data_IF_046770634887
#
_entry.id   IF_046770634887
#
_cell.length_a   1.000
_cell.length_b   1.000
_cell.length_c   1.000
_cell.angle_alpha   90.00
_cell.angle_beta   90.00
_cell.angle_gamma   90.00
#
_symmetry.space_group_name_H-M   'P 1'
#
loop_
_entity.id
_entity.type
_entity.pdbx_description
1 polymer ?
#
# COMPACT_ATOMS: atom_id res chain seq x y z
N UNK A 1 28.65 -0.67 -0.41
CA UNK A 1 28.14 0.44 -1.00
C UNK A 1 28.24 0.99 -1.89
N UNK A 2 27.22 0.56 -3.27
CA UNK A 2 27.63 0.64 -4.45
C UNK A 2 26.57 2.42 -4.25
N UNK A 3 27.43 3.56 -4.77
CA UNK A 3 27.50 4.43 -5.10
C UNK A 3 26.57 4.96 -6.60
N UNK A 4 25.44 4.74 -6.44
CA UNK A 4 24.68 5.26 -8.01
C UNK A 4 25.03 6.84 -8.37
N UNK A 5 25.30 7.37 -9.17
CA UNK A 5 25.28 9.07 -9.62
C UNK A 5 24.15 8.80 -10.28
N UNK A 6 23.28 9.49 -10.16
CA UNK A 6 22.59 10.11 -11.45
C UNK A 6 23.29 11.30 -12.13
N UNK A 7 23.23 10.78 -13.29
CA UNK A 7 23.98 12.15 -14.19
C UNK A 7 22.88 12.80 -14.58
N UNK A 8 23.59 14.08 -15.46
CA UNK A 8 22.47 14.96 -16.13
C UNK A 8 21.81 14.64 -17.19
N UNK A 9 20.72 14.87 -17.79
CA UNK A 9 20.03 14.65 -18.79
C UNK A 9 20.58 15.69 -19.79
N UNK A 10 20.75 14.44 -21.13
CA UNK A 10 20.90 15.23 -22.32
C UNK A 10 20.64 16.56 -22.40
N UNK A 11 21.92 17.36 -22.93
CA UNK A 11 22.49 18.78 -24.07
C UNK A 11 23.25 17.82 -25.21
N UNK A 12 23.11 17.96 -26.21
CA UNK A 12 24.36 17.81 -27.50
C UNK A 12 25.54 17.56 -26.84
N UNK A 13 26.58 16.50 -27.38
CA UNK A 13 27.53 16.77 -27.38
C UNK A 13 27.95 15.17 -27.92
N UNK A 14 28.67 15.16 -28.95
CA UNK A 14 29.51 13.60 -29.28
C UNK A 14 31.06 13.34 -28.81
N UNK A 15 30.44 12.02 -27.69
CA UNK A 15 31.58 11.39 -27.55
C UNK A 15 31.56 10.25 -27.31
N UNK A 16 32.05 9.22 -27.91
CA UNK A 16 32.12 7.50 -28.03
C UNK A 16 31.42 7.18 -26.66
N UNK A 17 30.62 6.82 -26.67
CA UNK A 17 29.72 6.38 -25.45
C UNK A 17 29.23 5.35 -25.93
N UNK A 18 30.05 4.55 -23.96
CA UNK A 18 29.71 3.12 -23.67
C UNK A 18 27.81 3.03 -23.55
N UNK A 19 27.07 2.51 -24.90
CA UNK A 19 25.64 2.17 -25.05
C UNK A 19 25.37 1.58 -23.42
N UNK A 20 25.00 2.46 -22.63
CA UNK A 20 24.10 1.97 -21.44
C UNK A 20 23.04 0.99 -22.11
N UNK A 21 22.62 -0.23 -21.98
CA UNK A 21 21.34 -0.27 -22.88
C UNK A 21 20.21 -0.06 -22.27
N UNK A 22 19.38 0.17 -22.45
CA UNK A 22 18.19 1.28 -22.65
C UNK A 22 17.43 0.10 -21.68
N UNK A 23 17.71 0.15 -20.19
CA UNK A 23 16.86 -0.95 -19.21
C UNK A 23 15.95 -0.28 -18.47
N UNK A 24 14.65 -0.81 -19.40
CA UNK A 24 13.13 -0.84 -18.49
C UNK A 24 12.87 -0.97 -17.20
N UNK A 25 13.35 -0.50 -16.42
CA UNK A 25 13.22 -0.43 -15.28
C UNK A 25 12.04 -1.02 -14.78
N UNK A 26 10.65 -1.26 -15.51
CA UNK A 26 9.75 -2.07 -15.48
C UNK A 26 9.66 -3.56 -15.41
N UNK A 27 10.75 -3.83 -16.61
CA UNK A 27 10.82 -5.37 -16.84
C UNK A 27 12.49 -5.67 -16.35
N UNK A 28 12.62 -5.52 -15.14
CA UNK A 28 14.34 -5.82 -14.69
C UNK A 28 13.79 -7.17 -14.29
N UNK A 29 14.46 -8.53 -14.18
CA UNK A 29 14.38 -9.71 -13.94
C UNK A 29 14.36 -9.57 -12.30
N UNK A 30 13.54 -10.21 -12.20
CA UNK A 30 13.60 -10.17 -10.46
C UNK A 30 14.33 -11.48 -10.05
N UNK A 31 14.97 -11.73 -8.53
CA UNK A 31 15.55 -12.93 -7.94
C UNK A 31 14.50 -13.45 -7.27
N UNK A 32 14.61 -14.53 -6.82
CA UNK A 32 13.46 -15.32 -6.41
C UNK A 32 13.20 -14.61 -5.20
N UNK A 33 11.74 -14.91 -4.29
CA UNK A 33 11.75 -14.07 -2.99
C UNK A 33 12.50 -14.73 -1.59
N UNK A 34 12.64 -14.40 -1.22
CA UNK A 34 12.86 -15.13 0.35
C UNK A 34 12.05 -14.81 1.51
N UNK A 35 10.92 -14.27 0.93
CA UNK A 35 9.87 -14.15 1.98
C UNK A 35 8.61 -14.75 1.12
N UNK A 36 7.21 -15.16 1.73
CA UNK A 36 6.20 -15.72 1.38
C UNK A 36 5.41 -14.93 0.64
N UNK A 37 5.57 -13.60 0.87
CA UNK A 37 4.32 -12.55 -0.08
C UNK A 37 5.58 -11.63 -1.11
N UNK A 38 5.38 -10.38 -2.03
CA UNK A 38 6.14 -9.89 -3.02
C UNK A 38 5.47 -8.77 -3.44
N UNK A 39 6.21 -7.61 -3.73
CA UNK A 39 6.00 -6.70 -4.23
C UNK A 39 5.70 -7.14 -5.60
N UNK A 40 4.81 -6.62 -6.30
CA UNK A 40 4.57 -6.37 -7.97
C UNK A 40 4.67 -5.58 -8.77
N UNK A 41 5.34 -4.62 -9.18
CA UNK A 41 4.98 -2.83 -9.83
C UNK A 41 4.65 -3.71 -11.30
N UNK A 42 3.17 -2.99 -11.02
CA UNK A 42 2.36 -3.12 -12.40
C UNK A 42 2.23 -1.86 -13.78
N UNK A 43 2.91 -0.69 -13.08
CA UNK A 43 2.79 0.34 -13.58
C UNK A 43 4.30 1.40 -13.04
N UNK A 44 4.64 2.06 -14.26
CA UNK A 44 5.66 3.27 -13.54
C UNK A 44 5.00 4.93 -14.40
N UNK A 45 5.69 5.94 -13.66
CA UNK A 45 4.84 6.95 -13.24
C UNK A 45 3.57 7.25 -13.23
N UNK A 46 2.84 8.38 -13.81
CA UNK A 46 1.75 8.59 -13.06
C UNK A 46 0.81 10.36 -13.91
N UNK A 47 0.16 10.05 -14.52
CA UNK A 47 -0.51 11.06 -14.90
C UNK A 47 -1.72 12.57 -14.23
N UNK A 48 -1.06 12.38 -12.94
CA UNK A 48 -2.24 13.14 -12.02
C UNK A 48 -1.30 14.51 -11.78
N UNK A 49 -2.59 15.73 -11.68
CA UNK A 49 -1.57 16.76 -11.43
C UNK A 49 -1.64 17.60 -10.01
N UNK A 50 -1.31 16.13 -8.75
CA UNK A 50 -1.42 16.65 -7.55
C UNK A 50 -0.24 18.22 -7.33
N UNK A 51 -1.07 18.87 -6.76
CA UNK A 51 -0.44 20.41 -6.63
C UNK A 51 0.83 20.10 -5.75
N UNK A 52 1.16 19.09 -4.66
CA UNK A 52 1.87 18.95 -4.32
C UNK A 52 3.27 17.46 -4.75
N UNK A 53 3.31 17.21 -5.96
CA UNK A 53 3.80 16.00 -6.06
C UNK A 53 4.75 16.30 -7.32
N UNK A 54 5.47 15.82 -7.06
CA UNK A 54 6.56 16.35 -8.37
C UNK A 54 7.50 14.99 -9.22
N UNK A 55 6.33 13.53 -8.61
CA UNK A 55 6.41 12.43 -9.41
C UNK A 55 6.41 12.65 -10.94
N UNK A 56 5.28 13.22 -11.34
CA UNK A 56 5.61 13.19 -13.08
C UNK A 56 6.36 13.67 -13.44
N UNK A 57 7.21 15.07 -12.42
CA UNK A 57 8.11 15.33 -13.39
C UNK A 57 9.77 14.17 -13.32
N UNK A 58 9.87 13.75 -12.85
CA UNK A 58 11.08 12.91 -12.84
C UNK A 58 10.39 11.36 -13.39
N UNK A 59 9.77 10.39 -13.34
CA UNK A 59 8.94 9.33 -13.71
C UNK A 59 8.43 9.75 -14.82
N UNK A 60 7.87 10.54 -15.31
CA UNK A 60 7.41 10.52 -16.47
C UNK A 60 5.60 10.17 -16.63
N UNK A 61 4.69 9.90 -17.48
CA UNK A 61 3.89 9.62 -17.82
C UNK A 61 3.82 8.25 -17.22
N UNK A 62 2.41 7.88 -16.99
CA UNK A 62 1.92 6.46 -16.35
C UNK A 62 2.11 5.61 -17.55
N UNK A 63 3.22 4.65 -17.56
CA UNK A 63 3.49 3.49 -18.20
C UNK A 63 2.91 2.06 -17.48
N UNK A 64 1.85 1.21 -18.18
CA UNK A 64 1.62 0.06 -17.71
C UNK A 64 2.36 -0.96 -18.16
N UNK A 65 2.77 -1.81 -17.25
CA UNK A 65 3.02 -3.43 -17.68
C UNK A 65 2.24 -4.12 -18.54
N UNK A 66 2.28 -4.98 -19.69
CA UNK A 66 0.84 -6.10 -20.07
C UNK A 66 0.63 -6.86 -18.30
N UNK A 67 -0.61 -7.47 -19.01
CA UNK A 67 -1.05 -8.45 -17.80
C UNK A 67 -0.39 -9.81 -18.17
N UNK A 68 0.20 -10.66 -19.14
CA UNK A 68 0.80 -11.29 -19.81
C UNK A 68 2.39 -11.13 -19.27
N UNK A 69 2.83 -9.94 -19.17
CA UNK A 69 3.79 -9.75 -18.38
C UNK A 69 4.39 -9.96 -17.15
N UNK A 70 3.03 -9.16 -16.36
CA UNK A 70 2.98 -9.58 -14.74
C UNK A 70 2.12 -10.72 -14.26
N UNK A 71 1.74 -11.19 -15.02
CA UNK A 71 1.49 -12.90 -14.64
C UNK A 71 2.62 -13.97 -14.99
N UNK A 72 3.86 -13.86 -16.12
CA UNK A 72 4.77 -14.40 -15.94
C UNK A 72 5.92 -14.18 -14.99
N UNK A 73 5.90 -12.87 -14.26
CA UNK A 73 6.39 -12.93 -13.18
C UNK A 73 5.63 -13.45 -11.65
N UNK A 74 4.08 -13.56 -11.63
CA UNK A 74 3.48 -13.72 -10.61
C UNK A 74 3.83 -15.21 -10.51
N UNK A 75 4.08 -15.76 -11.86
CA UNK A 75 4.00 -17.27 -11.98
C UNK A 75 4.93 -18.21 -11.78
N UNK A 76 6.37 -16.80 -11.43
CA UNK A 76 7.60 -17.52 -11.26
C UNK A 76 7.73 -17.24 -9.52
N UNK A 77 7.27 -16.10 -9.03
CA UNK A 77 7.18 -15.91 -7.50
C UNK A 77 6.06 -17.18 -6.88
N UNK A 78 5.02 -17.13 -7.53
CA UNK A 78 4.41 -18.70 -7.06
C UNK A 78 4.40 -20.01 -7.39
N UNK A 79 5.62 -20.03 -7.52
CA UNK A 79 5.99 -21.68 -7.90
C UNK A 79 7.14 -21.43 -6.66
N UNK A 80 7.24 -22.72 -6.04
CA UNK A 80 8.27 -23.10 -4.90
C UNK A 80 9.27 -23.98 -6.04
N UNK A 81 10.73 -23.42 -5.78
CA UNK A 81 11.46 -23.88 -6.31
C UNK A 81 12.37 -25.14 -5.04
N UNK A 82 11.38 -26.01 -5.01
CA UNK A 82 11.69 -27.15 -4.16
C UNK A 82 12.51 -27.98 -5.67
N UNK A 83 13.74 -27.80 -5.00
CA UNK A 83 14.98 -28.99 -6.10
C UNK A 83 14.67 -29.80 -5.52
N UNK A 84 14.30 -30.81 -5.62
CA UNK A 84 14.90 -32.29 -5.25
C UNK A 84 15.99 -32.72 -5.18
N UNK A 85 16.36 -33.14 -3.91
CA UNK A 85 17.14 -34.06 -3.45
C UNK A 85 18.54 -33.19 -3.35
N UNK A 86 18.78 -32.35 -2.36
CA UNK A 86 19.85 -32.23 -1.87
C UNK A 86 19.37 -31.91 0.03
N UNK A 87 19.68 -33.09 0.98
CA UNK A 87 19.58 -32.39 1.87
C UNK A 87 20.67 -31.79 2.57
N UNK A 88 20.64 -30.79 2.55
CA UNK A 88 22.09 -29.90 3.01
C UNK A 88 21.17 -28.63 3.23
N UNK A 89 20.76 -28.34 4.65
CA UNK A 89 20.73 -27.29 4.75
C UNK A 89 21.27 -26.04 4.47
N UNK A 90 21.28 -24.94 3.30
CA UNK A 90 21.96 -23.63 3.05
C UNK A 90 21.04 -22.96 2.66
N UNK A 91 21.27 -21.39 3.36
CA UNK A 91 20.39 -20.49 3.12
C UNK A 91 19.56 -19.73 2.07
N UNK A 92 19.56 -20.87 1.00
CA UNK A 92 19.01 -20.36 -0.20
C UNK A 92 17.32 -20.82 -0.54
N UNK A 93 16.28 -21.14 0.61
CA UNK A 93 15.53 -21.63 0.00
C UNK A 93 14.12 -21.08 -0.51
N UNK A 94 14.36 -20.58 -1.67
CA UNK A 94 13.59 -19.99 -2.32
C UNK A 94 11.81 -20.51 -1.81
N UNK A 95 11.24 -19.12 -1.18
CA UNK A 95 9.81 -19.69 -0.52
C UNK A 95 8.75 -18.94 -1.57
N UNK A 96 8.11 -20.14 -1.76
CA UNK A 96 6.47 -19.53 -2.95
C UNK A 96 6.13 -18.13 -2.01
N UNK A 97 5.81 -17.70 -3.11
CA UNK A 97 5.08 -16.26 -2.41
C UNK A 97 3.30 -16.62 -2.66
N UNK A 98 2.96 -16.54 -1.30
CA UNK A 98 1.19 -16.45 -0.80
C UNK A 98 0.60 -14.92 -1.28
N UNK A 99 1.45 -13.65 -1.00
CA UNK A 99 1.10 -12.72 -1.61
C UNK A 99 1.44 -12.11 -2.05
N UNK A 100 0.57 -11.32 -2.93
CA UNK A 100 1.32 -10.47 -4.00
C UNK A 100 0.61 -8.84 -3.27
N UNK A 101 1.67 -8.47 -3.62
CA UNK A 101 1.09 -6.86 -3.47
C UNK A 101 1.83 -6.12 -4.62
N UNK A 102 0.11 -5.49 -5.30
CA UNK A 102 0.38 -4.54 -6.59
C UNK A 102 1.00 -3.59 -5.88
N UNK A 103 1.63 -2.87 -6.79
CA UNK A 103 2.19 -1.60 -6.75
C UNK A 103 2.17 -1.13 -7.72
N UNK A 104 2.33 0.60 -8.18
CA UNK A 104 2.17 1.53 -8.78
C UNK A 104 1.92 3.02 -7.98
N UNK A 105 2.67 4.39 -9.11
CA UNK A 105 2.64 5.05 -8.21
C UNK A 105 0.27 5.81 -8.39
N UNK A 106 0.13 5.41 -9.70
CA UNK A 106 -1.83 5.28 -9.71
C UNK A 106 -2.06 4.12 -9.83
N UNK A 107 -2.33 3.34 -9.00
CA UNK A 107 -3.06 1.90 -9.19
C UNK A 107 -4.41 1.91 -9.97
N UNK A 108 -5.00 2.62 -9.28
CA UNK A 108 -6.54 2.60 -10.08
C UNK A 108 -6.36 2.83 -11.93
N UNK A 109 -5.22 3.50 -12.34
CA UNK A 109 -5.53 3.97 -13.65
C UNK A 109 -4.95 3.32 -14.34
N UNK A 110 -3.98 1.78 -13.54
CA UNK A 110 -3.45 0.68 -14.66
C UNK A 110 -4.56 0.43 -16.11
N UNK A 111 -3.59 0.52 -17.09
CA UNK A 111 -4.18 -0.16 -18.42
C UNK A 111 -4.39 1.07 -19.43
N UNK A 112 -4.85 2.25 -18.75
CA UNK A 112 -5.28 3.74 -19.53
C UNK A 112 -4.57 3.96 -20.53
N UNK A 113 -3.40 3.75 -20.61
CA UNK A 113 -2.26 4.23 -21.48
C UNK A 113 -1.67 3.21 -22.54
N UNK A 114 -2.46 1.43 -22.19
CA UNK A 114 -2.81 0.23 -23.08
C UNK A 114 -3.69 0.88 -24.50
N UNK A 115 -3.98 1.29 -25.17
CA UNK A 115 -4.96 1.71 -26.27
C UNK A 115 -6.09 2.44 -25.91
N UNK A 116 -7.24 1.93 -25.85
CA UNK A 116 -8.40 3.04 -25.69
C UNK A 116 -8.75 3.90 -24.61
N UNK A 117 -8.12 3.69 -23.38
CA UNK A 117 -7.99 4.78 -22.22
C UNK A 117 -9.01 3.70 -21.31
N UNK A 118 -9.04 2.34 -21.64
CA UNK A 118 -9.79 1.28 -20.62
C UNK A 118 -8.35 1.26 -19.65
N UNK A 119 -9.38 0.94 -18.31
CA UNK A 119 -9.03 0.21 -17.19
C UNK A 119 -8.65 -1.14 -17.06
N UNK A 120 -8.22 -2.10 -16.50
CA UNK A 120 -7.78 -2.79 -17.04
C UNK A 120 -7.13 -3.63 -15.16
N UNK A 121 -7.12 -2.99 -14.43
CA UNK A 121 -6.55 -3.48 -13.04
C UNK A 121 -7.83 -4.68 -12.54
N UNK A 122 -9.17 -4.56 -12.90
CA UNK A 122 -10.04 -5.63 -12.83
C UNK A 122 -9.82 -6.68 -12.89
N UNK A 123 -9.59 -7.31 -14.55
CA UNK A 123 -9.28 -8.02 -15.34
C UNK A 123 -7.62 -8.81 -14.56
N UNK A 124 -6.89 -7.57 -14.36
CA UNK A 124 -5.44 -8.26 -13.93
C UNK A 124 -5.14 -9.00 -12.56
N UNK A 125 -6.54 -8.61 -11.60
CA UNK A 125 -6.84 -8.50 -10.21
C UNK A 125 -7.52 -9.99 -10.26
N UNK A 126 -8.54 -10.40 -11.32
CA UNK A 126 -8.93 -11.61 -11.07
C UNK A 126 -7.85 -12.61 -11.73
N UNK A 127 -6.83 -11.95 -12.64
CA UNK A 127 -5.99 -13.11 -12.85
C UNK A 127 -4.88 -13.65 -12.12
N UNK A 128 -4.23 -12.32 -11.02
CA UNK A 128 -3.68 -12.87 -9.80
C UNK A 128 -4.38 -13.47 -9.42
N UNK A 129 -5.47 -13.71 -8.27
CA UNK A 129 -6.22 -14.32 -7.77
C UNK A 129 -6.18 -15.80 -8.23
N UNK A 130 -6.29 -15.97 -9.21
CA UNK A 130 -5.96 -17.26 -9.59
C UNK A 130 -5.23 -18.21 -9.38
N UNK A 131 -3.93 -17.08 -8.77
CA UNK A 131 -2.38 -17.74 -8.48
C UNK A 131 -2.02 -17.79 -7.43
N UNK A 132 -2.39 -16.99 -6.65
CA UNK A 132 -1.90 -16.56 -5.13
C UNK A 132 -3.23 -16.59 -3.93
N UNK A 133 -2.82 -16.93 -2.36
CA UNK A 133 -4.22 -16.94 -2.13
C UNK A 133 -4.21 -15.79 -1.67
N UNK A 134 -3.86 -14.89 -1.54
CA UNK A 134 -3.89 -13.60 -1.36
C UNK A 134 -3.25 -11.99 -2.58
N UNK A 135 -3.97 -11.07 -2.37
CA UNK A 135 -3.60 -10.03 -3.23
C UNK A 135 -4.09 -8.73 -3.20
N UNK A 136 -3.03 -7.95 -2.53
CA UNK A 136 -3.49 -6.48 -2.01
C UNK A 136 -2.98 -5.83 -2.92
N UNK A 137 -3.89 -4.81 -3.09
CA UNK A 137 -3.03 -3.38 -3.86
C UNK A 137 -2.92 -2.10 -2.69
N UNK A 138 -1.84 -1.48 -2.96
CA UNK A 138 -1.78 -0.21 -2.35
C UNK A 138 -1.81 0.74 -3.46
N UNK A 139 -2.38 1.99 -2.49
CA UNK A 139 -2.08 3.34 -3.38
C UNK A 139 -3.52 3.64 -4.22
N UNK A 140 -4.53 3.33 -3.91
CA UNK A 140 -5.83 3.52 -4.59
C UNK A 140 -5.86 5.00 -4.78
N UNK A 141 -6.72 5.77 -5.64
CA UNK A 141 -6.81 7.26 -6.10
C UNK A 141 -8.35 7.12 -5.59
N UNK A 142 -8.83 7.94 -4.56
CA UNK A 142 -10.20 7.95 -4.05
C UNK A 142 -11.84 8.01 -4.97
N UNK A 143 -10.97 8.65 -6.20
CA UNK A 143 -12.37 9.29 -6.81
C UNK A 143 -12.17 7.85 -7.91
N UNK A 144 -11.03 6.63 -8.29
CA UNK A 144 -11.24 6.05 -8.87
C UNK A 144 -11.69 4.56 -8.27
N UNK A 145 -12.20 4.45 -7.01
CA UNK A 145 -12.64 3.36 -6.25
C UNK A 145 -14.32 3.14 -7.07
N UNK A 146 -14.14 2.67 -7.71
CA UNK A 146 -15.43 2.26 -8.64
C UNK A 146 -16.30 1.31 -7.44
N UNK A 147 -17.79 1.15 -7.51
CA UNK A 147 -17.91 -0.39 -7.08
C UNK A 147 -17.59 -1.21 -7.82
N UNK A 148 -17.75 -1.42 -8.77
CA UNK A 148 -16.74 -2.90 -9.28
C UNK A 148 -15.35 -3.04 -9.02
N UNK A 149 -14.74 -1.85 -8.92
CA UNK A 149 -13.49 -2.31 -8.04
C UNK A 149 -13.69 -2.33 -6.68
N UNK A 150 -14.28 -2.15 -5.70
CA UNK A 150 -14.89 -2.61 -4.65
C UNK A 150 -15.07 -4.18 -4.53
N UNK A 151 -16.15 -4.73 -5.26
CA UNK A 151 -16.38 -5.95 -5.31
C UNK A 151 -14.80 -6.85 -6.16
N UNK A 152 -13.98 -6.08 -6.61
CA UNK A 152 -12.93 -7.12 -6.94
C UNK A 152 -12.08 -6.94 -6.19
N UNK A 153 -11.92 -5.87 -5.51
CA UNK A 153 -10.85 -6.13 -4.40
C UNK A 153 -11.26 -6.91 -2.98
N UNK A 154 -12.73 -7.24 -2.79
CA UNK A 154 -13.37 -8.04 -1.79
C UNK A 154 -13.67 -9.72 -2.33
N UNK A 155 -13.16 -9.50 -3.37
CA UNK A 155 -13.52 -11.13 -4.00
C UNK A 155 -11.69 -11.39 -3.83
N UNK A 156 -10.63 -10.75 -4.42
CA UNK A 156 -9.41 -11.38 -3.76
C UNK A 156 -8.93 -11.86 -2.45
N UNK A 157 -9.85 -12.07 -1.76
CA UNK A 157 -9.98 -11.98 -0.03
C UNK A 157 -9.22 -11.14 0.92
N UNK A 158 -8.53 -10.27 0.57
CA UNK A 158 -7.94 -9.24 1.42
C UNK A 158 -8.84 -8.06 1.32
N UNK A 159 -9.55 -7.90 1.96
CA UNK A 159 -10.46 -6.63 2.30
C UNK A 159 -9.76 -5.52 2.71
N UNK A 160 -8.73 -4.83 2.26
CA UNK A 160 -7.74 -4.07 2.37
C UNK A 160 -7.39 -2.80 1.55
N UNK A 161 -7.79 -1.21 1.68
CA UNK A 161 -8.28 -0.46 1.03
C UNK A 161 -7.31 0.79 1.47
N UNK A 162 -6.03 0.43 0.66
CA UNK A 162 -5.36 1.73 1.07
C UNK A 162 -5.73 3.31 0.25
N UNK A 163 -6.10 4.18 0.77
CA UNK A 163 -6.92 5.31 0.41
C UNK A 163 -6.13 6.47 0.28
N UNK A 164 -5.55 7.15 -1.06
CA UNK A 164 -4.60 8.09 -0.83
C UNK A 164 -5.26 9.47 -0.48
N UNK A 165 -5.71 9.60 0.28
CA UNK A 165 -7.05 10.78 0.71
C UNK A 165 -6.50 11.96 1.22
N UNK A 166 -5.23 12.42 1.33
CA UNK A 166 -4.00 13.51 1.72
C UNK A 166 -5.11 14.15 2.67
N UNK A 167 -6.07 14.41 2.10
CA UNK A 167 -6.42 15.63 2.98
C UNK A 167 -8.18 15.75 3.19
N UNK A 168 -9.35 16.18 4.00
CA UNK A 168 -10.88 15.89 4.38
C UNK A 168 -11.27 17.40 4.06
N UNK A 169 -10.73 18.24 4.36
CA UNK A 169 -11.12 19.78 4.14
C UNK A 169 -11.36 20.00 2.24
N UNK A 170 -12.84 20.32 1.99
CA UNK A 170 -12.88 20.64 0.38
C UNK A 170 -11.65 21.26 -0.15
N UNK A 171 -11.72 22.83 0.69
CA UNK A 171 -11.19 23.76 0.42
C UNK A 171 -9.03 23.57 0.20
N UNK A 172 -9.35 22.52 0.98
CA UNK A 172 -7.83 22.00 1.38
C UNK A 172 -7.30 20.98 0.14
N UNK A 173 -8.24 20.24 0.17
CA UNK A 173 -8.51 19.20 -1.10
C UNK A 173 -8.01 19.55 -3.06
N UNK A 174 -9.17 20.97 -3.06
CA UNK A 174 -9.02 21.52 -4.35
C UNK A 174 -7.43 22.30 -4.39
N UNK A 175 -7.18 23.09 -3.52
CA UNK A 175 -5.56 23.56 -3.52
C UNK A 175 -4.80 22.43 -3.53
N UNK A 176 -4.58 21.55 -3.48
CA UNK A 176 -4.09 20.30 -3.52
C UNK A 176 -4.36 19.73 -5.37
N UNK A 177 -4.86 20.43 -6.12
CA UNK A 177 -5.85 19.54 -7.37
C UNK A 177 -6.65 18.18 -6.95
N UNK A 178 -7.28 18.02 -6.06
CA UNK A 178 -7.60 16.13 -5.69
C UNK A 178 -8.65 16.57 -5.28
N UNK A 179 -9.68 15.79 -5.47
CA UNK A 179 -10.99 15.49 -5.91
C UNK A 179 -11.18 14.88 -4.16
N UNK A 180 -12.74 14.85 -3.89
CA UNK A 180 -13.56 14.69 -2.94
C UNK A 180 -13.34 15.83 -1.86
N UNK A 181 -14.05 14.95 -0.77
CA UNK A 181 -13.89 15.92 0.93
C UNK A 181 -14.24 14.87 2.11
N UNK A 182 -14.30 15.03 3.32
CA UNK A 182 -14.38 14.39 4.37
C UNK A 182 -15.77 13.63 4.53
N UNK A 183 -16.77 13.89 4.20
CA UNK A 183 -18.58 13.49 3.94
C UNK A 183 -18.63 12.55 3.02
N UNK A 184 -17.97 12.56 1.51
CA UNK A 184 -17.90 11.63 0.37
C UNK A 184 -16.79 10.35 0.73
N UNK A 185 -15.89 10.95 1.62
CA UNK A 185 -14.94 9.69 2.13
C UNK A 185 -15.38 8.81 3.03
N UNK A 186 -16.16 9.77 4.34
CA UNK A 186 -16.86 8.77 5.18
C UNK A 186 -18.03 7.87 4.69
N UNK A 187 -19.20 8.50 3.49
CA UNK A 187 -19.84 7.67 3.26
C UNK A 187 -19.15 6.17 2.63
N UNK A 188 -18.05 6.59 1.71
CA UNK A 188 -17.32 5.50 1.03
C UNK A 188 -17.11 4.36 2.18
N UNK A 189 -16.13 4.74 3.00
CA UNK A 189 -16.00 3.89 4.27
C UNK A 189 -17.11 3.03 4.92
N UNK A 190 -18.22 3.92 5.23
CA UNK A 190 -19.52 3.20 5.51
C UNK A 190 -19.91 1.99 4.53
N UNK A 191 -20.15 2.35 3.65
CA UNK A 191 -20.52 1.06 2.08
C UNK A 191 -19.68 0.58 2.55
N UNK A 192 -18.49 0.36 2.26
CA UNK A 192 -17.51 -0.95 2.35
C UNK A 192 -18.17 -1.39 3.61
N UNK A 193 -17.62 -0.95 4.76
CA UNK A 193 -18.06 -1.29 5.84
C UNK A 193 -19.10 -2.33 6.12
N UNK A 194 -19.96 -2.19 5.40
CA UNK A 194 -21.50 -2.64 5.31
C UNK A 194 -21.61 -3.80 4.50
N UNK A 195 -20.36 -3.63 3.42
CA UNK A 195 -20.31 -5.31 2.68
C UNK A 195 -19.16 -6.17 3.30
N UNK A 196 -18.24 -5.53 3.95
CA UNK A 196 -17.38 -6.28 4.79
C UNK A 196 -17.13 -5.59 6.43
N UNK A 197 -17.68 -6.13 6.75
CA UNK A 197 -17.09 -5.35 8.38
C UNK A 197 -16.08 -5.34 8.70
N UNK A 198 -15.28 -6.42 8.13
CA UNK A 198 -13.62 -6.97 8.68
C UNK A 198 -12.94 -5.99 7.89
N UNK A 199 -13.43 -5.12 6.58
CA UNK A 199 -12.82 -4.62 5.85
C UNK A 199 -11.57 -3.35 6.74
N UNK A 200 -10.37 -3.31 6.29
CA UNK A 200 -9.41 -2.63 6.75
C UNK A 200 -8.98 -1.45 5.97
N UNK A 201 -9.23 0.12 6.76
CA UNK A 201 -8.58 0.68 6.17
C UNK A 201 -7.06 1.80 6.53
N UNK A 202 -6.41 1.83 5.27
CA UNK A 202 -5.39 2.75 5.75
C UNK A 202 -4.99 4.16 4.48
N UNK A 203 -4.69 5.10 4.94
CA UNK A 203 -4.82 6.50 4.54
C UNK A 203 -3.08 7.40 4.77
N UNK A 204 -2.97 8.03 3.95
CA UNK A 204 -1.94 8.92 4.08
C UNK A 204 -2.98 10.14 4.31
N UNK A 205 -2.20 11.06 5.21
CA UNK A 205 -2.60 12.68 5.25
C UNK A 205 -1.60 13.41 5.35
N UNK A 206 -1.63 14.75 4.52
CA UNK A 206 -0.24 15.78 4.66
C UNK A 206 -1.42 16.86 5.30
N UNK A 207 -0.21 17.23 6.45
CA UNK A 207 -0.46 18.19 7.26
C UNK A 207 0.51 19.51 6.74
N UNK A 208 -0.51 20.48 7.05
CA UNK A 208 0.27 21.96 6.85
C UNK A 208 0.04 22.23 5.21
N UNK A 209 -0.48 21.85 4.53
CA UNK A 209 -0.57 22.50 3.14
C UNK A 209 -1.09 23.74 3.01
N UNK A 210 -0.31 24.78 1.89
CA UNK A 210 -0.44 25.86 2.46
C UNK A 210 -1.56 26.21 2.04
N UNK A 211 -2.20 26.81 3.37
CA UNK A 211 -3.42 27.56 3.24
C UNK A 211 -4.26 26.99 4.16
N UNK A 212 -3.77 26.30 4.76
CA UNK A 212 -4.82 24.78 5.80
C UNK A 212 -4.55 26.06 6.98
N UNK A 213 -6.12 26.21 7.35
CA UNK A 213 -6.59 26.58 8.99
C UNK A 213 -6.65 26.02 9.63
N UNK A 214 -7.03 26.94 11.19
CA UNK A 214 -7.06 25.80 11.99
C UNK A 214 -8.77 25.08 11.92
N UNK A 215 -9.26 25.42 11.47
CA UNK A 215 -10.77 24.47 11.06
C UNK A 215 -10.77 23.28 10.23
N UNK A 216 -10.13 23.91 8.86
CA UNK A 216 -9.63 22.66 8.56
C UNK A 216 -8.84 21.42 8.87
N UNK A 217 -8.17 21.79 10.00
CA UNK A 217 -6.92 20.51 10.69
C UNK A 217 -7.84 19.96 11.98
N UNK A 218 -9.16 20.81 12.37
CA UNK A 218 -10.05 20.39 13.28
C UNK A 218 -10.62 19.04 12.67
N UNK A 219 -11.43 19.58 11.35
CA UNK A 219 -12.20 18.68 10.62
C UNK A 219 -11.12 17.21 9.95
N UNK A 220 -10.23 17.42 9.79
CA UNK A 220 -9.32 16.31 9.78
C UNK A 220 -9.17 15.25 11.00
N UNK A 221 -9.14 16.14 12.15
CA UNK A 221 -8.72 15.41 13.14
C UNK A 221 -10.17 14.83 13.58
N UNK A 222 -11.81 15.46 13.02
CA UNK A 222 -13.05 15.05 13.47
C UNK A 222 -13.04 13.64 12.28
N UNK A 223 -12.63 13.96 11.20
CA UNK A 223 -12.65 12.96 9.79
C UNK A 223 -12.07 11.23 10.54
N UNK A 224 -10.75 11.79 11.26
CA UNK A 224 -10.07 10.46 11.60
C UNK A 224 -10.76 9.58 12.61
N UNK A 225 -11.65 10.22 13.42
CA UNK A 225 -12.10 9.60 14.77
C UNK A 225 -13.58 9.24 14.16
N UNK A 226 -14.25 9.82 13.19
CA UNK A 226 -15.82 9.08 12.73
C UNK A 226 -15.13 8.38 11.82
N UNK A 227 -13.78 8.31 10.82
CA UNK A 227 -13.15 7.05 9.58
C UNK A 227 -13.02 5.89 10.98
N UNK A 228 -12.30 6.14 11.79
CA UNK A 228 -11.45 4.55 12.16
C UNK A 228 -10.63 3.92 11.02
N UNK A 229 -9.85 5.12 10.59
CA UNK A 229 -8.41 4.63 9.84
C UNK A 229 -7.60 3.42 10.35
N UNK A 230 -7.78 2.03 10.04
CA UNK A 230 -6.90 1.25 10.66
C UNK A 230 -5.26 1.68 10.70
N UNK A 231 -4.53 2.59 9.83
CA UNK A 231 -3.61 2.42 9.59
C UNK A 231 -3.21 3.96 8.96
N UNK A 232 -2.44 4.94 9.42
CA UNK A 232 -2.34 6.33 9.20
C UNK A 232 -1.28 6.92 8.75
N UNK A 233 -0.85 7.04 7.69
CA UNK A 233 0.46 7.57 7.70
C UNK A 233 0.39 9.13 7.54
N UNK A 234 0.89 9.92 8.11
CA UNK A 234 0.83 11.24 8.58
C UNK A 234 2.48 12.17 7.98
N UNK A 235 2.35 13.09 7.21
CA UNK A 235 3.54 13.78 6.45
C UNK A 235 3.39 15.11 7.01
N UNK A 236 4.38 15.72 7.01
CA UNK A 236 4.33 17.26 7.13
C UNK A 236 4.65 17.71 5.59
N UNK A 237 4.00 18.81 4.45
CA UNK A 237 4.27 19.52 3.81
C UNK A 237 5.29 19.67 3.33
N UNK A 238 6.09 19.38 2.34
CA UNK A 238 7.43 19.98 2.13
C UNK A 238 7.35 20.38 0.69
N UNK A 239 7.99 21.69 0.49
CA UNK A 239 7.58 22.62 -0.29
C UNK A 239 9.12 22.00 -1.35
N UNK A 240 8.67 21.07 -2.22
CA UNK A 240 9.36 20.46 -3.12
C UNK A 240 9.16 21.74 -4.83
N UNK A 241 10.48 22.02 -5.05
CA UNK A 241 10.81 23.01 -6.13
C UNK A 241 10.32 22.40 -7.20
N UNK A 242 9.43 23.47 -8.25
CA UNK A 242 8.81 23.13 -9.49
C UNK A 242 7.42 22.41 -8.94
N UNK A 243 6.65 22.00 -7.97
CA UNK A 243 5.05 21.84 -7.66
C UNK A 243 4.27 23.49 -7.71
N UNK A 244 3.29 23.15 -7.95
CA UNK A 244 2.67 23.43 -7.81
C UNK A 244 2.23 24.33 -6.46
N UNK A 245 2.14 23.29 -4.86
CA UNK A 245 2.24 24.06 -3.69
C UNK A 245 3.53 24.93 -3.26
N UNK A 246 4.42 24.54 -3.73
CA UNK A 246 5.91 25.80 -3.52
C UNK A 246 5.63 27.02 -4.21
N UNK A 247 4.34 27.59 -4.78
CA UNK A 247 4.34 28.83 -5.60
C UNK A 247 3.00 29.17 -4.89
N UNK A 248 2.53 28.79 -3.93
CA UNK A 248 1.57 29.25 -3.31
C UNK A 248 1.86 29.92 -2.00
N UNK A 249 0.82 31.03 -1.95
CA UNK A 249 1.04 32.09 -0.68
C UNK A 249 0.42 30.87 0.60
N UNK A 250 0.33 31.83 1.77
CA UNK A 250 -0.27 31.34 3.14
C UNK A 250 0.13 29.61 3.14
N UNK A 251 2.22 29.74 3.76
CA UNK A 251 2.59 28.64 3.76
C UNK A 251 2.29 28.76 5.03
N UNK A 252 2.18 27.17 5.83
CA UNK A 252 2.04 27.08 7.17
C UNK A 252 3.22 27.10 7.90
N UNK A 253 3.71 27.74 9.05
CA UNK A 253 4.62 27.78 9.91
C UNK A 253 5.27 26.59 10.55
N UNK A 254 6.59 26.41 9.97
CA UNK A 254 7.10 24.60 10.79
C UNK A 254 6.72 24.33 11.92
N UNK A 255 6.61 25.18 13.22
CA UNK A 255 6.01 25.15 14.44
C UNK A 255 5.08 24.57 14.54
N UNK A 256 3.72 25.08 13.86
CA UNK A 256 2.47 24.67 13.76
C UNK A 256 2.15 23.66 12.70
N UNK A 257 2.95 23.32 11.94
CA UNK A 257 3.00 22.07 11.03
C UNK A 257 3.30 20.86 12.16
N UNK A 258 4.23 21.11 12.57
CA UNK A 258 4.66 19.96 13.75
C UNK A 258 3.66 19.75 14.84
N UNK A 259 3.17 20.92 15.45
CA UNK A 259 2.21 21.16 16.36
C UNK A 259 1.03 20.21 15.94
N UNK A 260 0.64 20.23 14.63
CA UNK A 260 -0.32 19.86 13.92
C UNK A 260 -0.48 18.31 13.77
N UNK A 261 0.93 18.35 13.45
CA UNK A 261 1.22 16.59 13.51
C UNK A 261 1.21 15.90 14.07
N UNK A 262 1.90 16.41 15.41
CA UNK A 262 2.06 15.53 16.78
C UNK A 262 0.20 15.02 17.26
N UNK A 263 -0.48 16.03 17.50
CA UNK A 263 -1.87 15.78 17.66
C UNK A 263 -2.48 14.70 16.93
N UNK A 264 -2.09 15.00 15.14
CA UNK A 264 -2.83 14.02 14.59
C UNK A 264 -2.04 12.31 14.74
N UNK A 265 -0.75 12.79 15.07
CA UNK A 265 -0.28 11.21 15.45
C UNK A 265 -0.63 10.52 16.76
N UNK A 266 -1.15 11.20 17.72
CA UNK A 266 -1.19 10.63 18.60
C UNK A 266 -2.76 10.60 18.94
N UNK A 267 -3.93 10.81 17.87
CA UNK A 267 -5.08 10.59 17.97
C UNK A 267 -5.27 9.27 16.76
N UNK A 268 -4.19 9.58 15.53
CA UNK A 268 -4.05 7.91 14.88
C UNK A 268 -3.42 7.06 15.40
N UNK A 269 -2.55 6.87 16.36
CA UNK A 269 -2.01 6.17 17.54
C UNK A 269 -2.87 5.41 18.09
N UNK A 270 -3.99 6.44 19.18
CA UNK A 270 -4.78 5.94 19.75
C UNK A 270 -5.56 4.96 18.80
N UNK A 271 -6.85 5.55 17.87
CA UNK A 271 -7.40 5.13 16.79
C UNK A 271 -6.71 3.76 16.34
N UNK A 272 -5.65 2.80 16.07
CA UNK A 272 -5.13 2.19 15.56
C UNK A 272 -4.94 1.04 16.97
N UNK A 273 -4.45 1.64 18.05
CA UNK A 273 -4.47 0.47 19.60
C UNK A 273 -5.79 0.14 19.53
N UNK A 274 -6.92 1.09 19.42
CA UNK A 274 -8.14 0.43 19.90
C UNK A 274 -8.93 -0.30 18.59
N UNK A 275 -8.41 -0.38 17.29
CA UNK A 275 -8.98 -1.04 16.53
C UNK A 275 -8.19 -2.21 16.42
N UNK A 276 -7.01 -2.59 16.97
CA UNK A 276 -6.29 -3.28 17.49
C UNK A 276 -6.36 -4.51 18.55
N UNK A 277 -7.03 -3.60 19.83
CA UNK A 277 -7.91 -3.95 21.04
C UNK A 277 -9.11 -4.90 21.06
N UNK A 278 -9.54 -4.36 19.23
CA UNK A 278 -10.90 -5.09 19.19
C UNK A 278 -10.86 -6.58 18.23
N UNK A 279 -9.68 -6.56 17.98
CA UNK A 279 -9.37 -7.73 17.36
C UNK A 279 -8.97 -9.36 18.57
N UNK A 280 -8.71 -8.58 19.84
CA UNK A 280 -8.63 -9.86 21.03
C UNK A 280 -9.89 -10.39 21.14
N UNK A 281 -9.49 -11.84 20.78
CA UNK A 281 -10.41 -13.33 21.01
C UNK A 281 -10.83 -13.52 19.72
N UNK A 282 -10.65 -12.82 18.61
CA UNK A 282 -11.28 -13.44 17.41
C UNK A 282 -10.47 -14.30 17.23
N UNK A 283 -10.81 -15.29 16.26
CA UNK A 283 -9.80 -15.69 15.15
C UNK A 283 -9.91 -15.42 13.95
N UNK A 284 -8.35 -15.38 13.72
CA UNK A 284 -8.07 -14.76 12.22
C UNK A 284 -6.89 -15.94 11.78
N UNK A 285 -7.16 -15.73 10.05
CA UNK A 285 -6.19 -16.48 9.15
C UNK A 285 -4.95 -15.28 9.14
N UNK A 286 -3.97 -16.35 9.25
CA UNK A 286 -2.48 -15.51 9.01
C UNK A 286 -1.22 -16.48 8.28
N UNK A 287 -0.28 -15.23 7.60
CA UNK A 287 0.55 -15.76 6.76
C UNK A 287 1.52 -15.74 7.27
N UNK A 288 2.49 -16.68 7.75
CA UNK A 288 3.72 -16.74 8.63
C UNK A 288 4.78 -16.14 8.01
N UNK A 289 5.23 -14.94 8.05
CA UNK A 289 6.35 -13.98 7.55
C UNK A 289 7.73 -14.58 7.90
N UNK A 290 8.53 -14.71 9.13
CA UNK A 290 9.49 -15.13 9.63
C UNK A 290 9.09 -16.13 10.87
N UNK A 291 10.44 -16.81 11.47
CA UNK A 291 9.75 -17.37 12.44
C UNK A 291 9.51 -15.70 13.56
N UNK A 292 8.30 -16.76 14.52
CA UNK A 292 7.78 -15.70 15.45
C UNK A 292 6.98 -14.26 14.55
N UNK A 293 6.92 -14.29 13.82
CA UNK A 293 6.15 -12.74 13.27
C UNK A 293 4.99 -13.40 11.71
N UNK A 294 3.90 -13.52 11.48
CA UNK A 294 2.76 -13.35 10.88
C UNK A 294 1.94 -12.19 10.73
N UNK A 295 1.48 -12.15 9.55
CA UNK A 295 0.47 -11.15 9.28
C UNK A 295 -0.88 -12.03 8.88
N UNK A 296 -2.17 -10.99 9.09
CA UNK A 296 -3.23 -11.36 8.65
C UNK A 296 -3.83 -10.83 7.29
N UNK A 297 -4.70 -10.62 6.46
CA UNK A 297 -4.96 -9.70 5.40
C UNK A 297 -5.37 -8.26 5.86
N UNK A 298 -5.53 -7.81 7.23
CA UNK A 298 -5.12 -6.56 7.61
C UNK A 298 -4.04 -5.69 7.72
N UNK A 299 -2.70 -6.59 8.01
CA UNK A 299 -1.30 -5.89 7.88
C UNK A 299 -0.74 -5.75 6.31
N UNK A 300 -0.41 -4.92 5.72
CA UNK A 300 0.54 -4.87 4.65
C UNK A 300 2.17 -4.62 5.03
N UNK A 301 2.57 -5.88 4.30
CA UNK A 301 3.80 -6.25 4.25
C UNK A 301 5.04 -5.40 4.65
N UNK A 302 5.61 -4.64 5.79
CA UNK A 302 6.99 -3.92 5.90
C UNK A 302 6.29 -2.35 6.18
N UNK A 303 5.03 -2.42 6.55
CA UNK A 303 4.37 -1.00 6.46
C UNK A 303 3.34 -0.76 7.63
N UNK A 304 2.77 -2.11 7.72
CA UNK A 304 1.44 -1.65 9.39
C UNK A 304 2.59 -2.56 10.08
N UNK A 305 1.59 -2.59 11.20
CA UNK A 305 1.98 -4.11 12.53
C UNK A 305 1.94 -5.31 12.05
N UNK A 306 2.71 -6.24 13.11
CA UNK A 306 2.51 -7.20 12.74
C UNK A 306 1.81 -8.12 13.84
N UNK A 307 1.57 -9.69 13.91
CA UNK A 307 1.17 -10.67 14.79
C UNK A 307 2.64 -11.53 15.14
N UNK A 308 2.75 -11.07 16.32
CA UNK A 308 3.39 -12.24 17.30
C UNK A 308 2.77 -14.11 17.84
N UNK A 309 3.45 -14.83 16.84
CA UNK A 309 3.41 -16.20 16.98
C UNK A 309 4.24 -17.16 17.46
N UNK A 310 3.97 -18.43 17.89
CA UNK A 310 5.05 -18.59 18.28
C UNK A 310 6.29 -19.15 16.96
N UNK A 311 7.30 -19.31 17.84
CA UNK A 311 8.59 -19.39 16.65
C UNK A 311 8.72 -20.54 15.93
N UNK A 312 8.22 -21.57 15.93
CA UNK A 312 8.25 -22.77 15.40
C UNK A 312 7.12 -23.01 14.30
N UNK A 313 6.32 -22.16 13.76
CA UNK A 313 5.69 -22.08 12.70
C UNK A 313 6.26 -22.22 11.45
N UNK A 314 5.64 -22.82 10.68
CA UNK A 314 6.37 -22.78 9.35
C UNK A 314 6.30 -21.74 8.52
N UNK A 315 7.34 -21.03 8.26
CA UNK A 315 7.42 -19.84 7.13
C UNK A 315 6.72 -19.88 6.10
N UNK A 316 5.83 -18.93 5.84
CA UNK A 316 5.06 -19.24 4.31
C UNK A 316 3.61 -19.89 4.73
N UNK A 317 3.40 -21.06 5.43
CA UNK A 317 2.13 -21.40 6.28
C UNK A 317 0.53 -20.44 6.15
N UNK A 318 -0.18 -20.87 5.74
CA UNK A 318 -1.50 -20.08 6.36
C UNK A 318 -1.97 -21.24 7.43
N UNK A 319 -2.60 -20.62 8.53
CA UNK A 319 -3.47 -20.97 8.97
C UNK A 319 -4.17 -19.81 10.50
N UNK A 320 -5.33 -20.85 11.21
CA UNK A 320 -5.89 -20.26 11.92
C UNK A 320 -5.43 -19.53 13.38
N UNK A 321 -4.75 -18.71 13.76
CA UNK A 321 -4.75 -18.25 15.25
C UNK A 321 -5.63 -17.26 15.88
N UNK A 322 -5.65 -17.82 17.35
CA UNK A 322 -7.13 -16.65 18.47
C UNK A 322 -6.03 -15.75 18.64
N UNK A 323 -6.14 -14.58 18.13
CA UNK A 323 -5.73 -12.92 19.03
C UNK A 323 -5.80 -12.64 20.51
N UNK A 324 -4.93 -13.04 21.06
CA UNK A 324 -4.80 -13.25 22.71
C UNK A 324 -4.86 -12.06 23.04
N UNK A 325 -4.01 -11.06 22.95
CA UNK A 325 -3.48 -9.66 23.46
C UNK A 325 -3.02 -8.84 22.23
N UNK A 326 -3.06 -7.59 22.90
CA UNK A 326 -2.69 -6.48 21.46
C UNK A 326 -2.03 -5.29 22.69
N UNK A 327 -0.80 -5.15 21.30
CA UNK A 327 0.22 -3.89 22.12
C UNK A 327 0.10 -2.74 21.01
N UNK A 328 -0.42 -1.23 20.91
CA UNK A 328 -0.07 -0.70 19.99
C UNK A 328 -0.55 -1.02 18.74
N UNK A 329 0.45 -1.22 17.59
CA UNK A 329 -0.22 -1.66 16.28
C UNK A 329 -0.06 -3.01 16.29
N UNK A 330 0.12 -4.12 17.34
CA UNK A 330 0.95 -5.14 17.17
C UNK A 330 -0.36 -6.04 17.50
N UNK A 331 -0.66 -6.98 17.51
CA UNK A 331 -1.27 -8.81 17.67
C UNK A 331 -0.11 -9.51 18.46
N UNK A 332 -0.82 -10.65 19.45
CA UNK A 332 0.15 -11.76 20.14
C UNK A 332 -1.15 -12.59 19.73
N UNK A 333 -0.84 -13.16 19.27
CA UNK A 333 -1.31 -14.78 18.82
C UNK A 333 -0.85 -16.17 19.18
N UNK A 334 -1.76 -17.48 19.02
CA UNK A 334 -1.53 -18.52 19.41
C UNK A 334 -2.65 -19.10 18.40
N UNK A 335 -2.01 -20.43 17.21
CA UNK A 335 -2.92 -21.29 16.93
C UNK A 335 -3.63 -22.30 17.35
N UNK A 336 -4.67 -22.25 17.01
CA UNK A 336 -6.14 -22.62 17.50
C UNK A 336 -5.59 -24.15 17.41
N UNK A 337 -5.63 -24.98 18.42
CA UNK A 337 -5.51 -26.15 18.28
C UNK A 337 -6.74 -26.95 18.11
N UNK A 338 -6.48 -27.67 16.74
CA UNK A 338 -7.74 -28.72 16.63
C UNK A 338 -8.16 -29.59 17.46
N UNK A 339 -8.99 -28.99 18.30
CA UNK A 339 -10.12 -29.58 19.59
C UNK A 339 -10.62 -31.10 18.28
N UNK A 340 -10.08 -31.89 17.90
CA UNK A 340 -10.56 -32.79 17.52
C UNK A 340 -9.93 -34.05 18.28
N UNK A 341 -11.61 -33.85 19.53
CA UNK A 341 -12.11 -35.41 20.09
C UNK A 341 -11.50 -35.52 20.90
N UNK A 342 -12.00 -35.39 22.43
CA UNK A 342 -12.23 -36.59 23.50
C UNK A 342 -13.39 -37.36 23.39
#
# INVERSE_FOLDING_TARGET
TVSVTLGPSRLGGSSSGVVVPDMDLLELPRPPSTSPWAYVKIAEGCDRACGFCAIPSFRGPQRSRTIESILAEVDVLARSNRSSGREGGGEDATLRAREIVLVAQDLAAYGRDQGIGQRDIIPLLTAVSQRVDWVRLLYLYPSDLTEALIDAILSTGVPYFDLSLQHTSRPVLRRMKRWGDGEQFLERIARIRELEPDAVFRSNFLIGYPGETEEDHDDLLAFMEAAQVDWCGLFTFSRESGTYAASLPDQVAPELMAERHAEASELAETITAERRLDRVGRTIEVLVDAPGVARSTGEAPEIDGIIAVPEDLTVGSLLEVLVVDAEGPDLEAVPVSDHTGG
#
